data_IF_318664136755
#
_entry.id   IF_318664136755
#
_cell.length_a   1.000
_cell.length_b   1.000
_cell.length_c   1.000
_cell.angle_alpha   90.00
_cell.angle_beta   90.00
_cell.angle_gamma   90.00
#
_symmetry.space_group_name_H-M   'P 1'
#
loop_
_entity.id
_entity.type
_entity.pdbx_description
1 polymer ?
#
# COMPACT_ATOMS: atom_id res chain seq x y z
N UNK A 1 8.66 -31.45 -10.48
CA UNK A 1 9.59 -30.47 -10.62
C UNK A 1 8.86 -28.81 -11.21
N UNK A 2 7.70 -28.90 -11.81
CA UNK A 2 6.84 -27.75 -11.60
C UNK A 2 6.47 -27.17 -10.97
N UNK A 3 6.16 -27.95 -9.34
CA UNK A 3 5.87 -27.35 -7.96
C UNK A 3 6.96 -26.73 -7.23
N UNK A 4 8.03 -26.74 -7.69
CA UNK A 4 9.22 -26.10 -6.55
C UNK A 4 9.55 -24.70 -7.79
N UNK A 5 9.25 -25.02 -8.80
CA UNK A 5 9.81 -23.67 -9.40
C UNK A 5 8.79 -22.45 -9.21
N UNK A 6 7.47 -23.12 -9.20
CA UNK A 6 6.16 -21.88 -8.95
C UNK A 6 6.28 -21.62 -7.23
N UNK A 7 6.79 -22.53 -6.52
CA UNK A 7 6.73 -22.19 -5.07
C UNK A 7 7.78 -20.69 -4.85
N UNK A 8 9.05 -21.11 -5.57
CA UNK A 8 10.00 -20.29 -5.25
C UNK A 8 9.66 -18.62 -6.09
N UNK A 9 9.23 -18.73 -6.97
CA UNK A 9 8.61 -17.54 -7.90
C UNK A 9 7.51 -16.90 -6.91
N UNK A 10 6.83 -17.56 -5.73
CA UNK A 10 5.89 -16.70 -5.50
C UNK A 10 6.29 -16.23 -4.27
N UNK A 11 7.39 -16.83 -3.67
CA UNK A 11 8.19 -16.28 -2.09
C UNK A 11 8.80 -15.06 -2.62
N UNK A 12 9.17 -14.75 -3.76
CA UNK A 12 10.28 -14.02 -4.16
C UNK A 12 9.44 -13.00 -4.69
N UNK A 13 7.81 -13.04 -5.62
CA UNK A 13 7.36 -11.83 -5.23
C UNK A 13 6.35 -11.32 -3.98
N UNK A 14 6.22 -12.47 -2.71
CA UNK A 14 5.95 -11.86 -1.84
C UNK A 14 7.02 -11.10 -1.24
N UNK A 15 8.47 -11.17 -0.91
CA UNK A 15 9.53 -10.35 -0.83
C UNK A 15 9.92 -8.93 -1.59
N UNK A 16 9.58 -9.13 -2.67
CA UNK A 16 9.66 -7.61 -3.68
C UNK A 16 8.75 -7.15 -2.53
N UNK A 17 7.28 -7.33 -2.96
CA UNK A 17 5.83 -6.40 -2.24
C UNK A 17 6.31 -6.05 -0.74
N UNK A 18 6.69 -6.67 0.08
CA UNK A 18 7.02 -6.30 1.27
C UNK A 18 8.05 -5.18 1.36
N UNK A 19 9.06 -5.45 0.54
CA UNK A 19 10.48 -4.55 0.19
C UNK A 19 9.50 -2.88 -0.13
N UNK A 20 9.21 -3.41 -1.51
CA UNK A 20 8.55 -1.65 -2.05
C UNK A 20 7.74 -1.18 -0.96
N UNK A 21 6.51 -2.03 -0.36
CA UNK A 21 5.50 -1.83 0.72
C UNK A 21 6.17 -0.42 2.04
N UNK A 22 7.14 -1.72 2.61
CA UNK A 22 8.22 -0.41 3.65
C UNK A 22 8.85 0.70 3.18
N UNK A 23 9.23 0.59 1.81
CA UNK A 23 10.05 1.68 0.94
C UNK A 23 8.76 3.18 1.48
N UNK A 24 7.71 2.81 0.63
CA UNK A 24 6.62 3.37 0.76
C UNK A 24 6.52 3.86 2.38
N UNK A 25 6.23 2.96 3.09
CA UNK A 25 5.91 4.00 4.65
C UNK A 25 6.86 4.29 4.95
N UNK A 26 8.06 4.44 4.72
CA UNK A 26 9.28 4.95 5.08
C UNK A 26 9.14 6.66 4.57
N UNK A 27 9.28 6.72 3.58
CA UNK A 27 8.77 7.93 2.65
C UNK A 27 7.47 8.56 3.31
N UNK A 28 6.31 7.89 3.82
CA UNK A 28 5.37 9.14 4.25
C UNK A 28 5.58 9.13 5.30
N UNK A 29 6.59 8.19 6.34
CA UNK A 29 7.02 8.93 7.82
C UNK A 29 8.11 10.17 7.83
N UNK A 30 8.64 9.95 6.90
CA UNK A 30 9.82 11.27 6.33
C UNK A 30 8.54 12.46 6.09
N UNK A 31 7.77 12.14 5.34
CA UNK A 31 7.09 13.30 4.84
C UNK A 31 5.91 14.00 6.10
N UNK A 32 5.61 13.16 6.87
CA UNK A 32 4.84 13.41 8.11
C UNK A 32 5.64 14.11 8.58
N UNK A 33 6.66 13.50 9.22
CA UNK A 33 8.27 14.63 10.11
C UNK A 33 7.94 15.48 9.78
N UNK A 34 8.21 15.50 8.29
CA UNK A 34 9.07 17.03 8.00
C UNK A 34 7.92 18.44 7.94
N UNK A 35 6.38 17.66 8.13
CA UNK A 35 5.22 18.42 8.47
C UNK A 35 5.14 19.24 9.36
N UNK A 36 5.40 17.96 10.64
CA UNK A 36 5.58 18.31 11.97
C UNK A 36 6.41 19.54 12.41
N UNK A 37 7.82 19.10 11.98
CA UNK A 37 8.89 20.55 12.20
C UNK A 37 8.46 21.30 11.83
N UNK A 38 8.12 21.87 10.15
CA UNK A 38 7.35 23.22 9.77
C UNK A 38 6.48 23.78 11.09
N UNK A 39 5.32 22.75 11.32
CA UNK A 39 4.35 23.39 12.25
C UNK A 39 4.88 23.64 13.56
N UNK A 40 6.08 22.80 13.76
CA UNK A 40 6.31 23.41 15.38
C UNK A 40 7.29 23.96 15.20
N UNK A 41 8.09 24.74 14.44
CA UNK A 41 8.94 25.45 14.16
C UNK A 41 8.32 27.15 13.89
N UNK A 42 6.97 26.76 13.78
CA UNK A 42 6.12 28.07 13.22
C UNK A 42 6.78 28.44 11.16
N UNK A 43 7.23 27.40 10.47
CA UNK A 43 7.91 27.74 9.47
C UNK A 43 6.74 27.69 8.59
N UNK A 44 7.08 27.98 7.08
CA UNK A 44 6.18 28.17 5.96
C UNK A 44 5.04 29.05 5.98
N UNK A 45 4.81 29.31 4.73
CA UNK A 45 3.03 29.90 4.45
C UNK A 45 1.94 28.90 5.40
N UNK A 46 0.27 28.79 5.34
CA UNK A 46 -1.05 27.77 5.75
C UNK A 46 -0.63 27.21 4.63
N UNK A 47 -0.76 27.59 3.14
CA UNK A 47 -1.34 26.96 1.91
C UNK A 47 0.69 26.34 1.88
N UNK A 48 2.04 26.06 2.01
CA UNK A 48 2.52 25.33 2.15
C UNK A 48 2.63 23.96 3.20
N UNK A 49 2.05 24.29 4.65
CA UNK A 49 1.62 23.50 5.02
C UNK A 49 0.27 22.36 4.60
N UNK A 50 -0.53 22.87 3.80
CA UNK A 50 -1.60 22.50 3.16
C UNK A 50 -1.19 21.04 1.98
N UNK A 51 -0.03 21.96 1.34
CA UNK A 51 0.56 21.09 0.01
C UNK A 51 1.49 20.36 0.56
N UNK A 52 1.91 20.56 1.72
CA UNK A 52 2.81 18.82 2.27
C UNK A 52 1.92 18.27 2.94
N UNK A 53 0.57 18.60 3.99
CA UNK A 53 -0.04 17.38 4.02
C UNK A 53 -0.70 16.88 2.76
N UNK A 54 -1.22 17.37 1.93
CA UNK A 54 -1.94 17.27 0.44
C UNK A 54 -0.76 15.55 -0.12
N UNK A 55 0.40 15.97 -0.02
CA UNK A 55 1.54 15.22 -0.70
C UNK A 55 1.90 13.84 0.41
N UNK A 56 1.68 13.66 1.93
CA UNK A 56 1.30 12.87 2.41
C UNK A 56 -0.03 12.08 2.22
N UNK A 57 -1.62 12.42 1.77
CA UNK A 57 -2.51 11.87 1.70
C UNK A 57 -2.33 11.30 -0.11
N UNK A 58 -1.64 11.90 -0.77
CA UNK A 58 -0.85 11.11 -1.86
C UNK A 58 -0.02 10.07 -1.83
N UNK A 59 0.97 10.46 -0.91
CA UNK A 59 1.57 8.81 -0.09
C UNK A 59 0.62 7.45 0.40
N UNK A 60 -0.21 7.90 1.10
CA UNK A 60 -0.97 7.04 1.66
C UNK A 60 -2.13 6.26 0.42
N UNK A 61 -2.69 7.42 -0.45
CA UNK A 61 -3.65 6.55 -1.69
C UNK A 61 -2.43 5.54 -2.56
N UNK A 62 -1.12 6.08 -2.66
CA UNK A 62 -0.02 5.13 -3.35
C UNK A 62 0.26 3.65 -2.80
N UNK A 63 0.36 3.85 -1.76
CA UNK A 63 0.63 2.88 -0.48
C UNK A 63 -0.82 1.71 -0.26
N UNK A 64 -2.03 2.33 -0.61
CA UNK A 64 -3.16 1.74 -0.33
C UNK A 64 -3.26 0.89 -1.81
N UNK A 65 -3.65 1.82 -2.96
CA UNK A 65 -3.17 0.64 -4.18
C UNK A 65 -2.00 -0.40 -4.36
N UNK A 66 -0.89 -0.14 -3.71
CA UNK A 66 0.07 -1.36 -3.69
C UNK A 66 -0.40 -2.41 -3.29
N UNK A 67 -0.85 -1.93 -1.61
CA UNK A 67 -1.07 -3.25 -0.93
C UNK A 67 -2.61 -4.12 -1.39
N UNK A 68 -3.12 -3.32 -2.31
CA UNK A 68 -4.65 -4.07 -2.77
C UNK A 68 -3.80 -4.58 -3.85
N UNK A 69 -2.91 -3.83 -4.99
CA UNK A 69 -1.89 -5.41 -6.03
C UNK A 69 -1.29 -6.40 -5.48
N UNK A 70 -0.80 -5.94 -4.08
CA UNK A 70 0.20 -6.75 -3.30
C UNK A 70 -1.33 -8.36 -3.54
N UNK A 71 -1.60 -8.24 -2.41
CA UNK A 71 -3.15 -8.93 -2.57
C UNK A 71 -3.85 -9.61 -3.50
N UNK A 72 -4.28 -8.91 -4.31
CA UNK A 72 -4.69 -9.18 -5.99
C UNK A 72 -3.22 -10.72 -6.27
N UNK A 73 -2.54 -10.36 -6.72
CA UNK A 73 -1.14 -10.74 -6.78
C UNK A 73 -1.03 -12.13 -6.19
N UNK A 74 -0.72 -12.21 -5.05
CA UNK A 74 0.04 -13.25 -4.02
C UNK A 74 -1.17 -13.87 -3.11
N UNK A 75 -2.35 -13.18 -3.18
CA UNK A 75 -3.70 -14.05 -2.49
C UNK A 75 -5.01 -14.32 -3.72
N UNK A 76 -5.40 -13.70 -3.93
CA UNK A 76 -7.13 -13.89 -5.05
C UNK A 76 -6.33 -14.20 -6.11
N UNK A 77 -5.09 -14.56 -6.45
CA UNK A 77 -4.87 -15.15 -7.94
C UNK A 77 -4.84 -16.49 -7.34
N UNK A 78 -4.88 -17.19 -6.56
CA UNK A 78 -4.67 -18.37 -5.86
C UNK A 78 -5.62 -19.11 -5.09
N UNK A 79 -6.88 -18.27 -4.15
CA UNK A 79 -8.12 -18.40 -3.51
C UNK A 79 -8.92 -18.37 -4.57
N UNK A 80 -8.93 -17.43 -5.54
CA UNK A 80 -10.23 -17.75 -6.39
C UNK A 80 -10.72 -18.52 -6.99
N UNK A 81 -9.23 -19.63 -7.22
CA UNK A 81 -9.52 -21.02 -7.69
C UNK A 81 -10.05 -22.05 -6.43
N UNK A 82 -9.80 -21.89 -5.22
CA UNK A 82 -10.32 -22.37 -4.38
C UNK A 82 -11.59 -22.20 -3.46
N UNK A 83 -11.77 -21.26 -3.47
CA UNK A 83 -13.21 -20.50 -2.76
C UNK A 83 -13.25 -19.01 -3.49
N UNK A 84 -13.92 -18.78 -4.42
CA UNK A 84 -14.03 -18.01 -5.07
C UNK A 84 -15.05 -17.01 -4.47
N UNK A 85 -16.23 -17.17 -3.55
CA UNK A 85 -16.76 -16.23 -2.84
C UNK A 85 -16.19 -16.11 -1.69
N UNK A 86 -15.45 -16.24 -1.03
CA UNK A 86 -14.49 -15.74 -0.34
C UNK A 86 -13.77 -14.98 -0.95
N UNK A 87 -13.31 -15.55 -2.08
CA UNK A 87 -12.15 -14.19 -2.31
C UNK A 87 -12.70 -13.34 -3.34
N UNK A 88 -13.88 -13.40 -3.19
CA UNK A 88 -14.96 -12.35 -4.24
C UNK A 88 -15.70 -11.50 -2.65
N UNK A 89 -15.65 -11.36 -2.06
CA UNK A 89 -16.46 -11.27 -0.86
C UNK A 89 -15.17 -9.98 0.22
N UNK A 90 -13.81 -10.81 0.73
CA UNK A 90 -12.83 -9.95 0.17
C UNK A 90 -12.96 -8.90 -0.17
N UNK A 91 -12.92 -8.97 -1.71
CA UNK A 91 -12.17 -8.06 -2.83
C UNK A 91 -13.50 -6.81 -2.33
N UNK A 92 -14.77 -6.93 -2.40
CA UNK A 92 -16.16 -6.25 -2.32
C UNK A 92 -15.36 -5.49 -1.11
N UNK A 93 -15.40 -6.26 -0.35
CA UNK A 93 -14.84 -5.24 1.39
C UNK A 93 -13.77 -4.49 1.19
N UNK A 94 -12.56 -4.87 0.17
CA UNK A 94 -11.28 -3.91 -0.18
C UNK A 94 -11.93 -2.94 -1.09
N UNK A 95 -12.78 -3.03 -1.86
CA UNK A 95 -13.05 -1.99 -2.86
C UNK A 95 -14.16 -0.89 -2.02
N UNK A 96 -14.84 -1.71 -1.07
CA UNK A 96 -16.11 -0.06 0.52
C UNK A 96 -14.87 0.75 0.83
N UNK A 97 -13.97 0.21 1.04
CA UNK A 97 -12.95 1.03 1.86
C UNK A 97 -12.22 1.95 0.96
N UNK A 98 -12.24 1.51 -0.73
CA UNK A 98 -11.59 2.90 -1.33
C UNK A 98 -12.61 3.73 -1.88
N UNK A 99 -13.80 3.84 -1.79
CA UNK A 99 -14.96 4.40 -2.10
C UNK A 99 -15.36 5.52 -0.96
N UNK A 100 -14.71 5.40 0.28
CA UNK A 100 -15.45 6.16 1.06
C UNK A 100 -13.83 7.44 1.57
#
# INVERSE_FOLDING_TARGET
MPEEIVQQADHDLKCEYNTKTLHRIRRIQGQLAGLEKMIEADEGSCEERVIRARTVEKGMTSLITHLVECYLVNTARHEMAVDPEKTTNELSRIFDLLNH
#
